data_IF_898129267054
#
_entry.id   IF_898129267054
#
_cell.length_a   1.000
_cell.length_b   1.000
_cell.length_c   1.000
_cell.angle_alpha   90.00
_cell.angle_beta   90.00
_cell.angle_gamma   90.00
#
_symmetry.space_group_name_H-M   'P 1'
#
loop_
_entity.id
_entity.type
_entity.pdbx_description
1 polymer ?
#
# COMPACT_ATOMS: atom_id res chain seq x y z
N UNK A 1 -19.66 4.31 -1.46
CA UNK A 1 -18.40 3.85 -1.89
C UNK A 1 -17.56 4.12 -0.03
N UNK A 2 -17.35 2.94 0.12
CA UNK A 2 -16.38 3.18 1.92
C UNK A 2 -14.76 3.01 1.62
N UNK A 3 -14.10 4.55 2.50
CA UNK A 3 -12.45 4.61 2.54
C UNK A 3 -12.02 4.19 3.35
N UNK A 4 -10.92 4.26 3.66
CA UNK A 4 -10.16 3.85 4.63
C UNK A 4 -8.84 4.27 4.95
N UNK A 5 -8.55 5.03 5.76
CA UNK A 5 -7.41 6.09 6.13
C UNK A 5 -6.08 4.59 6.70
N UNK A 6 -5.20 5.42 5.80
CA UNK A 6 -3.99 4.44 6.37
C UNK A 6 -2.79 5.29 6.74
N UNK A 7 -2.32 5.28 8.05
CA UNK A 7 -1.56 5.93 9.37
C UNK A 7 -0.42 5.07 8.97
N UNK A 8 1.09 6.51 9.10
CA UNK A 8 2.14 5.67 9.35
C UNK A 8 2.90 5.21 10.82
N UNK A 9 3.57 4.67 11.34
CA UNK A 9 4.27 4.90 12.72
C UNK A 9 3.96 5.79 13.39
N UNK A 10 4.16 7.14 13.02
CA UNK A 10 4.34 8.43 13.81
C UNK A 10 2.82 8.73 13.92
N UNK A 11 1.75 7.85 13.56
CA UNK A 11 0.22 8.47 13.65
C UNK A 11 -0.20 9.84 12.37
N UNK A 12 0.97 9.88 11.36
CA UNK A 12 0.15 10.49 10.70
C UNK A 12 -0.36 10.22 8.90
N UNK A 13 -1.24 11.25 8.68
CA UNK A 13 -2.12 10.24 7.40
C UNK A 13 -1.03 9.97 6.32
N UNK A 14 -1.15 8.68 6.34
CA UNK A 14 0.26 8.42 4.87
C UNK A 14 -0.96 8.12 3.51
N UNK A 15 -1.88 7.85 3.42
CA UNK A 15 -2.91 7.89 2.54
C UNK A 15 -3.84 7.39 2.49
N UNK A 16 -5.19 7.33 1.34
CA UNK A 16 -6.27 7.05 1.97
C UNK A 16 -6.43 5.89 0.43
N UNK A 17 -7.55 4.90 1.15
CA UNK A 17 -7.33 3.78 0.11
C UNK A 17 -9.42 3.53 0.10
N UNK A 18 -9.08 2.46 -0.74
CA UNK A 18 -10.63 2.13 -1.14
C UNK A 18 -10.38 0.74 0.24
N UNK A 19 -11.51 0.15 0.63
CA UNK A 19 -12.12 -1.22 1.55
C UNK A 19 -11.06 -2.47 0.40
N UNK A 20 -11.98 -2.56 -0.91
CA UNK A 20 -11.09 -3.29 -1.55
C UNK A 20 -9.80 -3.25 -1.97
N UNK A 21 -8.61 -2.57 -1.80
CA UNK A 21 -7.67 -2.78 -1.74
C UNK A 21 -6.74 -2.54 -1.04
N UNK A 22 -7.58 -2.31 0.60
CA UNK A 22 -7.52 -2.88 1.50
C UNK A 22 -7.05 -4.64 1.95
N UNK A 23 -8.29 -5.25 1.70
CA UNK A 23 -8.80 -6.48 1.84
C UNK A 23 -7.91 -7.41 0.48
N UNK A 24 -7.39 -7.08 -0.72
CA UNK A 24 -6.35 -7.33 -1.55
C UNK A 24 -4.60 -7.67 -0.98
N UNK A 25 -4.94 -6.48 -0.02
CA UNK A 25 -3.40 -6.25 0.79
C UNK A 25 -3.47 -7.15 1.36
N UNK A 26 -4.69 -7.50 2.33
CA UNK A 26 -4.68 -8.56 3.42
C UNK A 26 -4.51 -9.84 2.50
N UNK A 27 -5.02 -10.48 1.27
CA UNK A 27 -4.96 -11.51 1.26
C UNK A 27 -3.29 -11.75 0.26
N UNK A 28 -2.53 -10.65 -0.45
CA UNK A 28 -1.33 -10.89 -0.77
C UNK A 28 -0.67 -11.55 0.51
N UNK A 29 -0.51 -10.71 1.78
CA UNK A 29 0.00 -10.84 3.06
C UNK A 29 -0.14 -12.04 3.47
N UNK A 30 -0.90 -12.95 3.27
CA UNK A 30 -1.13 -14.64 3.74
C UNK A 30 -0.72 -15.44 2.33
N UNK A 31 -0.93 -14.76 1.15
CA UNK A 31 -0.29 -15.94 -0.07
C UNK A 31 0.94 -15.62 0.33
N UNK A 32 2.10 -14.45 0.29
CA UNK A 32 2.93 -14.36 -0.37
C UNK A 32 3.87 -13.44 0.70
N UNK A 33 3.65 -13.89 2.21
CA UNK A 33 4.46 -12.82 3.13
C UNK A 33 5.71 -12.20 3.19
N UNK A 34 6.79 -13.07 2.00
CA UNK A 34 8.12 -13.12 1.80
C UNK A 34 7.72 -11.11 1.32
N UNK A 35 6.91 -10.90 0.58
CA UNK A 35 7.02 -9.77 -0.41
C UNK A 35 6.60 -8.59 0.92
N UNK A 36 6.23 -9.03 1.29
CA UNK A 36 6.41 -7.86 2.75
C UNK A 36 7.07 -7.40 3.94
N UNK A 37 8.66 -8.75 3.55
CA UNK A 37 9.25 -8.92 4.53
C UNK A 37 10.27 -7.70 4.21
N UNK A 38 10.46 -6.97 5.09
CA UNK A 38 11.36 -5.17 4.67
C UNK A 38 12.70 -5.62 4.84
N UNK A 39 13.48 -6.20 4.06
CA UNK A 39 14.88 -6.96 3.64
C UNK A 39 15.34 -5.58 4.16
N UNK A 40 16.30 -5.16 5.01
CA UNK A 40 16.84 -3.69 5.65
C UNK A 40 18.10 -3.63 4.29
N UNK A 41 18.48 -3.66 3.11
CA UNK A 41 19.28 -4.07 2.43
C UNK A 41 19.30 -3.64 0.63
N UNK A 42 17.94 -2.62 0.23
CA UNK A 42 17.59 -2.33 -1.02
C UNK A 42 16.82 -1.17 -1.30
N UNK A 43 17.42 0.07 -0.50
CA UNK A 43 17.17 1.52 -0.33
C UNK A 43 17.30 1.69 -2.32
N UNK A 44 15.38 1.66 -2.56
CA UNK A 44 15.38 2.71 -3.98
C UNK A 44 14.45 1.77 -5.38
N UNK A 45 13.14 2.66 -5.29
CA UNK A 45 12.02 2.13 -6.72
C UNK A 45 11.34 1.65 -6.01
N UNK A 46 10.30 1.23 -6.45
CA UNK A 46 9.09 2.54 -7.07
C UNK A 46 8.43 3.54 -6.13
N UNK A 47 8.49 4.97 -5.84
CA UNK A 47 7.14 5.84 -5.69
C UNK A 47 6.90 6.21 -7.28
N UNK A 48 5.88 5.37 -7.90
CA UNK A 48 5.38 5.51 -9.18
C UNK A 48 4.13 5.06 -8.94
N UNK A 49 2.46 5.15 -8.64
CA UNK A 49 1.88 6.26 -9.87
C UNK A 49 0.50 6.09 -8.80
N UNK A 50 0.21 7.55 -8.62
CA UNK A 50 -1.53 7.72 -8.80
C UNK A 50 -1.21 8.79 -9.50
N UNK A 51 -2.16 8.53 -10.50
CA UNK A 51 -2.75 9.53 -11.67
C UNK A 51 -2.53 9.30 -13.08
N UNK A 52 -3.18 9.06 -14.32
CA UNK A 52 -4.05 8.98 -14.96
C UNK A 52 -4.82 8.19 -15.94
N UNK A 53 -5.74 8.42 -16.60
CA UNK A 53 -6.74 8.17 -17.94
C UNK A 53 -6.23 9.36 -18.48
N UNK A 54 -5.51 8.94 -19.73
CA UNK A 54 -5.72 9.87 -21.02
C UNK A 54 -5.47 9.30 -22.38
N UNK A 55 -6.36 8.98 -23.21
CA UNK A 55 -6.74 8.95 -24.47
C UNK A 55 -6.23 8.64 -25.85
#
# INVERSE_FOLDING_TARGET
>A
MYQVKVFDRSGNLKKVISVKALNKRSDKLIESPSLFKKNRGAAKAADKTTEGKAS
#
